data_IF_359383710428
#
_entry.id   IF_359383710428
#
_cell.length_a   1.000
_cell.length_b   1.000
_cell.length_c   1.000
_cell.angle_alpha   90.00
_cell.angle_beta   90.00
_cell.angle_gamma   90.00
#
_symmetry.space_group_name_H-M   'P 1'
#
loop_
_entity.id
_entity.type
_entity.pdbx_description
1 polymer ?
#
# COMPACT_ATOMS: atom_id res chain seq x y z
N UNK A 1 -15.14 58.15 -18.93
CA UNK A 1 -15.00 56.67 -17.93
C UNK A 1 -13.76 56.90 -16.90
N UNK A 2 -13.99 56.42 -16.24
CA UNK A 2 -13.40 55.98 -14.77
C UNK A 2 -11.74 55.98 -15.05
N UNK A 3 -10.89 56.69 -14.80
CA UNK A 3 -9.65 56.55 -15.83
C UNK A 3 -8.64 56.34 -14.31
N UNK A 4 -8.75 55.41 -13.50
CA UNK A 4 -7.87 55.05 -12.33
C UNK A 4 -6.81 53.29 -12.98
N UNK A 5 -5.80 53.49 -12.36
CA UNK A 5 -4.87 52.41 -12.82
C UNK A 5 -4.86 51.34 -12.12
N UNK A 6 -4.99 51.43 -11.26
CA UNK A 6 -4.81 50.89 -9.81
C UNK A 6 -6.38 49.65 -9.98
N UNK A 7 -6.58 48.43 -10.25
CA UNK A 7 -7.82 47.83 -9.86
C UNK A 7 -8.09 48.03 -8.16
N UNK A 8 -7.89 47.69 -7.08
CA UNK A 8 -8.44 48.16 -5.74
C UNK A 8 -8.94 49.77 -5.83
N UNK A 9 -8.52 50.41 -5.88
CA UNK A 9 -8.67 51.82 -6.50
C UNK A 9 -9.80 52.37 -7.20
N UNK A 10 -9.97 51.55 -8.41
CA UNK A 10 -10.94 51.69 -9.17
C UNK A 10 -12.16 51.03 -8.57
N UNK A 11 -11.95 49.81 -7.81
CA UNK A 11 -13.50 49.35 -7.09
C UNK A 11 -13.86 50.08 -5.98
N UNK A 12 -13.01 50.64 -5.50
CA UNK A 12 -13.16 51.56 -4.18
C UNK A 12 -14.07 52.62 -4.61
N UNK A 13 -13.72 53.05 -5.48
CA UNK A 13 -14.16 54.55 -6.37
C UNK A 13 -15.71 54.44 -6.69
N UNK A 14 -15.76 52.66 -7.57
CA UNK A 14 -16.80 52.47 -7.97
C UNK A 14 -18.12 52.19 -6.19
N UNK A 15 -17.71 51.24 -5.42
CA UNK A 15 -18.82 51.52 -4.26
C UNK A 15 -18.98 52.63 -3.60
N UNK A 16 -17.79 53.54 -3.80
CA UNK A 16 -18.45 54.37 -2.96
C UNK A 16 -19.30 55.53 -3.95
N UNK A 17 -19.05 55.62 -5.30
CA UNK A 17 -20.03 56.48 -6.19
C UNK A 17 -21.98 55.58 -6.10
N UNK A 18 -21.10 54.10 -5.85
CA UNK A 18 -22.59 53.44 -5.39
C UNK A 18 -23.47 53.83 -4.18
N UNK A 19 -22.67 54.38 -3.40
CA UNK A 19 -23.49 54.27 -1.76
C UNK A 19 -23.57 55.65 -1.56
N UNK A 20 -22.89 56.52 -2.49
CA UNK A 20 -23.62 57.97 -2.39
C UNK A 20 -24.21 57.84 -3.54
N UNK A 21 -24.88 57.10 -4.43
CA UNK A 21 -25.59 57.33 -4.73
C UNK A 21 -27.32 56.88 -4.33
N UNK A 22 -27.37 56.52 -3.20
CA UNK A 22 -28.03 55.87 -1.95
C UNK A 22 -28.79 54.71 -2.32
N UNK A 23 -27.95 53.47 -2.42
CA UNK A 23 -27.81 52.20 -2.79
C UNK A 23 -28.69 51.75 -1.68
N UNK A 24 -29.83 50.92 -1.18
CA UNK A 24 -30.78 50.44 -0.12
C UNK A 24 -30.25 49.40 0.09
N UNK A 25 -29.24 48.87 -0.43
CA UNK A 25 -28.67 47.47 -0.52
C UNK A 25 -27.43 47.12 -0.86
N UNK A 26 -26.58 45.49 -0.46
CA UNK A 26 -25.71 45.26 -0.34
C UNK A 26 -24.48 45.95 -2.17
N UNK A 27 -23.72 46.21 -2.13
CA UNK A 27 -23.25 46.60 -3.10
C UNK A 27 -21.97 46.07 -3.63
N UNK A 28 -22.29 45.10 -4.74
CA UNK A 28 -21.02 44.72 -5.48
C UNK A 28 -20.43 44.73 -6.13
N UNK A 29 -19.11 45.05 -6.55
CA UNK A 29 -18.11 45.35 -7.83
C UNK A 29 -17.60 44.47 -7.89
N UNK A 30 -17.41 43.80 -9.62
CA UNK A 30 -16.21 42.78 -9.94
C UNK A 30 -15.80 43.59 -10.85
N UNK A 31 -14.13 44.24 -11.07
CA UNK A 31 -13.24 44.79 -11.35
C UNK A 31 -12.36 43.29 -11.81
N UNK A 32 -12.08 43.37 -13.31
CA UNK A 32 -11.70 42.63 -14.34
C UNK A 32 -10.73 43.28 -14.89
N UNK A 33 -8.99 43.21 -14.33
CA UNK A 33 -8.12 43.61 -15.32
C UNK A 33 -7.36 42.99 -16.57
N UNK A 34 -7.84 42.96 -17.69
CA UNK A 34 -7.18 41.87 -19.01
C UNK A 34 -6.17 41.78 -19.08
N UNK A 35 -4.89 41.17 -18.73
CA UNK A 35 -3.57 40.96 -18.95
C UNK A 35 -2.91 39.84 -20.23
N UNK A 36 -2.59 39.96 -21.14
CA UNK A 36 -1.79 38.97 -21.32
C UNK A 36 -0.58 37.86 -20.86
N UNK A 37 -1.27 36.87 -20.39
CA UNK A 37 -0.60 36.47 -19.50
C UNK A 37 -0.39 34.45 -20.06
N UNK A 38 1.07 34.07 -19.96
CA UNK A 38 1.13 32.53 -20.47
C UNK A 38 0.70 31.89 -19.48
N UNK A 39 -0.25 30.87 -19.13
CA UNK A 39 -0.66 29.87 -18.23
C UNK A 39 0.02 29.02 -17.81
N UNK A 40 1.00 29.75 -16.40
CA UNK A 40 1.03 28.48 -15.66
C UNK A 40 0.55 27.80 -13.92
N UNK A 41 0.75 27.05 -13.26
CA UNK A 41 0.03 26.19 -12.32
C UNK A 41 -0.32 27.14 -11.38
N UNK A 42 -2.07 27.16 -11.37
CA UNK A 42 -2.76 28.07 -10.70
C UNK A 42 -2.63 28.05 -8.80
N UNK A 43 -2.15 28.54 -8.20
CA UNK A 43 -2.06 28.47 -6.53
C UNK A 43 -3.31 29.11 -6.47
N UNK A 44 -4.68 27.96 -5.43
CA UNK A 44 -5.56 28.65 -5.43
C UNK A 44 -5.95 29.91 -4.32
N UNK A 45 -6.47 31.04 -4.74
CA UNK A 45 -6.53 32.07 -3.96
C UNK A 45 -7.58 32.27 -2.80
N UNK A 46 -7.24 32.40 -1.85
CA UNK A 46 -7.95 31.99 -0.77
C UNK A 46 -8.68 33.99 -0.68
N UNK A 47 -9.68 34.22 -0.29
CA UNK A 47 -10.28 35.53 -0.73
C UNK A 47 -11.71 35.11 0.61
N UNK A 48 -12.14 36.29 1.83
CA UNK A 48 -13.30 36.49 2.51
C UNK A 48 -12.63 36.26 3.47
N UNK A 49 -13.37 35.72 4.57
CA UNK A 49 -13.75 35.61 5.84
C UNK A 49 -12.59 34.29 6.63
N UNK A 50 -11.87 33.78 5.55
CA UNK A 50 -11.07 32.45 5.39
C UNK A 50 -9.49 33.33 5.57
N UNK A 51 -9.46 34.15 4.83
CA UNK A 51 -8.42 35.01 4.97
C UNK A 51 -8.31 36.50 6.08
N UNK A 52 -7.76 36.14 7.09
CA UNK A 52 -7.96 36.86 8.42
C UNK A 52 -7.40 37.91 8.79
N UNK A 53 -7.76 39.12 7.21
CA UNK A 53 -7.47 39.84 7.43
C UNK A 53 -8.72 40.83 7.53
N UNK A 54 -9.40 41.05 8.88
CA UNK A 54 -10.51 42.22 9.14
C UNK A 54 -10.35 43.82 9.22
N UNK A 55 -8.96 43.93 8.47
CA UNK A 55 -8.90 45.53 8.80
C UNK A 55 -9.73 46.22 7.45
N UNK A 56 -11.13 45.91 7.38
CA UNK A 56 -11.46 47.08 6.43
C UNK A 56 -12.45 47.65 7.47
N UNK A 57 -11.80 49.22 7.15
CA UNK A 57 -12.32 50.39 8.17
C UNK A 57 -13.18 50.91 6.99
N UNK A 58 -14.67 50.70 7.72
CA UNK A 58 -15.15 51.64 6.45
C UNK A 58 -14.88 52.96 6.31
N UNK A 59 -15.07 53.55 5.24
CA UNK A 59 -14.88 54.76 4.47
C UNK A 59 -15.52 55.68 5.08
N UNK A 60 -14.69 56.62 6.30
CA UNK A 60 -15.41 57.48 6.68
C UNK A 60 -16.66 58.40 6.59
N UNK A 61 -16.02 58.43 5.21
CA UNK A 61 -17.55 60.21 4.83
C UNK A 61 -18.73 59.28 4.53
N UNK A 62 -19.08 58.13 4.57
CA UNK A 62 -19.99 57.33 4.35
C UNK A 62 -21.13 57.34 5.73
N UNK A 63 -22.39 57.17 5.42
CA UNK A 63 -23.38 56.71 6.89
C UNK A 63 -23.23 55.81 7.73
N UNK A 64 -22.72 54.93 7.22
CA UNK A 64 -22.17 53.62 8.26
C UNK A 64 -20.67 54.05 8.87
N UNK A 65 -19.92 54.52 8.07
CA UNK A 65 -18.74 55.10 8.05
C UNK A 65 -18.87 56.10 9.28
N UNK A 66 -19.49 56.90 9.39
CA UNK A 66 -19.45 58.06 11.19
C UNK A 66 -20.18 57.41 11.85
N UNK A 67 -21.25 56.50 12.05
CA UNK A 67 -22.27 55.62 12.85
C UNK A 67 -21.23 54.47 13.67
N UNK A 68 -20.01 53.90 12.84
CA UNK A 68 -18.87 52.97 13.24
C UNK A 68 -18.05 54.06 14.45
N UNK A 69 -17.66 55.39 14.25
CA UNK A 69 -16.58 55.90 14.63
C UNK A 69 -17.48 56.24 15.98
N UNK A 70 -18.73 56.17 16.28
CA UNK A 70 -19.27 56.15 17.87
C UNK A 70 -19.47 55.15 18.66
N UNK A 71 -19.16 54.29 18.15
CA UNK A 71 -19.09 52.66 18.65
C UNK A 71 -17.73 52.25 19.47
N UNK A 72 -17.26 52.66 20.56
CA UNK A 72 -16.01 52.50 20.91
C UNK A 72 -15.62 50.73 21.04
N UNK A 73 -14.77 50.49 20.30
CA UNK A 73 -14.36 49.44 19.83
C UNK A 73 -14.84 48.20 20.61
N UNK A 74 -15.83 47.20 20.04
CA UNK A 74 -15.97 46.49 20.88
C UNK A 74 -14.73 45.40 21.38
N UNK A 75 -14.12 45.33 22.35
CA UNK A 75 -13.34 43.68 22.32
C UNK A 75 -14.03 42.77 21.83
N UNK A 76 -13.67 42.29 20.28
CA UNK A 76 -13.80 41.18 19.98
C UNK A 76 -12.93 40.08 20.44
N UNK A 77 -13.10 39.47 21.06
CA UNK A 77 -11.91 38.31 21.81
C UNK A 77 -11.25 37.82 20.55
N UNK A 78 -9.61 38.10 20.65
CA UNK A 78 -8.66 37.91 19.34
C UNK A 78 -9.09 36.18 19.07
N UNK A 79 -9.58 36.30 18.30
CA UNK A 79 -10.12 34.83 17.55
C UNK A 79 -8.95 34.09 17.35
N UNK A 80 -8.25 33.45 18.48
CA UNK A 80 -6.69 32.40 18.36
C UNK A 80 -7.18 31.57 17.17
N UNK A 81 -6.51 31.83 16.05
CA UNK A 81 -6.77 30.98 15.01
C UNK A 81 -6.31 29.44 14.96
N UNK A 82 -7.45 28.82 14.93
CA UNK A 82 -7.18 27.33 15.52
C UNK A 82 -6.11 26.97 14.37
N UNK A 83 -4.41 26.98 14.84
CA UNK A 83 -3.32 26.74 13.91
C UNK A 83 -3.74 25.27 13.39
N UNK A 84 -3.97 25.47 12.58
CA UNK A 84 -4.67 24.54 11.53
C UNK A 84 -3.67 23.08 11.89
N UNK A 85 -4.74 21.73 12.64
CA UNK A 85 -4.15 20.83 13.39
C UNK A 85 -3.10 19.55 12.18
N UNK A 86 -2.01 20.26 12.70
CA UNK A 86 -1.49 18.56 11.68
C UNK A 86 -2.65 17.81 11.51
N UNK A 87 -2.92 17.40 9.83
CA UNK A 87 -3.50 16.19 10.18
C UNK A 87 -3.61 15.21 11.38
N UNK A 88 -4.23 14.93 12.35
CA UNK A 88 -3.78 14.03 13.15
C UNK A 88 -4.06 12.77 12.57
N UNK A 89 -2.80 12.23 12.17
CA UNK A 89 -3.08 10.73 11.71
C UNK A 89 -3.76 9.40 12.71
N UNK A 90 -5.06 9.48 12.01
CA UNK A 90 -5.47 8.59 12.94
C UNK A 90 -5.14 7.19 13.50
N UNK A 91 -4.63 7.41 14.91
CA UNK A 91 -4.16 5.75 15.43
C UNK A 91 -4.70 4.91 14.77
N UNK A 92 -3.74 4.51 13.59
CA UNK A 92 -4.42 3.17 13.09
C UNK A 92 -4.73 2.73 14.06
N UNK A 93 -6.16 1.89 14.54
CA UNK A 93 -6.18 1.01 15.67
C UNK A 93 -5.54 0.02 16.02
N UNK A 94 -4.91 0.16 17.02
CA UNK A 94 -3.64 -1.27 17.32
C UNK A 94 -4.27 -2.55 16.91
N UNK A 95 -5.90 -2.66 17.18
CA UNK A 95 -6.53 -4.03 17.07
C UNK A 95 -6.46 -3.86 15.47
N UNK A 96 -6.74 -3.40 14.33
CA UNK A 96 -6.86 -3.40 13.56
C UNK A 96 -5.26 -3.76 12.69
N UNK A 97 -4.31 -3.32 13.11
CA UNK A 97 -2.59 -3.77 12.85
C UNK A 97 -2.40 -5.50 13.33
N UNK A 98 -3.40 -5.47 14.68
CA UNK A 98 -3.37 -7.16 15.34
C UNK A 98 -3.83 -7.52 14.52
N UNK A 99 -5.09 -7.59 14.05
CA UNK A 99 -6.29 -8.39 13.28
C UNK A 99 -5.17 -8.49 11.91
N UNK A 100 -4.88 -7.49 11.32
CA UNK A 100 -4.03 -7.94 10.10
C UNK A 100 -2.72 -8.90 10.19
N UNK A 101 -2.21 -8.28 11.65
CA UNK A 101 -0.87 -9.41 11.66
C UNK A 101 -1.57 -10.96 11.53
N UNK A 102 -2.85 -10.94 12.99
CA UNK A 102 -2.88 -12.38 12.92
C UNK A 102 -3.16 -12.83 11.57
N UNK A 103 -4.06 -12.06 10.74
CA UNK A 103 -4.62 -12.94 9.52
C UNK A 103 -3.41 -13.10 8.58
N UNK A 104 -2.21 -12.68 8.53
CA UNK A 104 -1.29 -12.56 7.63
C UNK A 104 -0.29 -14.47 8.48
N UNK A 105 -0.44 -13.78 9.29
CA UNK A 105 0.54 -15.36 9.88
C UNK A 105 -0.46 -16.48 10.14
N UNK A 106 -1.95 -16.85 9.93
CA UNK A 106 -2.89 -17.36 9.58
C UNK A 106 -2.99 -18.12 7.93
N UNK A 107 -2.46 -16.66 7.21
CA UNK A 107 -1.99 -17.02 5.83
C UNK A 107 -1.09 -18.10 5.60
N UNK A 108 0.13 -17.43 6.31
CA UNK A 108 1.30 -18.07 6.19
C UNK A 108 1.56 -19.72 6.26
N UNK A 109 0.54 -19.88 7.68
CA UNK A 109 0.71 -21.09 8.28
C UNK A 109 -0.16 -21.78 7.34
N UNK A 110 -1.16 -21.34 7.10
CA UNK A 110 -2.22 -21.95 5.60
C UNK A 110 -1.51 -22.99 4.33
N UNK A 111 -0.84 -21.44 4.26
CA UNK A 111 -0.18 -21.73 2.81
C UNK A 111 1.18 -22.49 3.11
N UNK A 112 1.40 -23.11 4.06
CA UNK A 112 2.88 -23.64 5.10
C UNK A 112 2.05 -25.22 4.65
N UNK A 113 1.10 -25.38 5.47
CA UNK A 113 0.34 -26.50 5.52
C UNK A 113 -0.38 -27.37 4.65
N UNK A 114 -1.02 -26.65 3.34
CA UNK A 114 -1.39 -27.10 1.97
C UNK A 114 0.23 -26.87 1.36
N UNK A 115 1.06 -26.15 1.28
CA UNK A 115 2.16 -26.66 0.64
C UNK A 115 3.03 -27.75 0.65
N UNK A 116 2.95 -28.05 2.21
CA UNK A 116 3.71 -29.42 2.08
C UNK A 116 2.70 -30.43 2.36
N UNK A 117 1.67 -30.49 2.53
CA UNK A 117 0.71 -31.45 1.82
C UNK A 117 0.58 -31.95 0.63
N UNK A 118 0.89 -30.85 -0.41
CA UNK A 118 0.79 -30.78 -1.70
C UNK A 118 2.33 -32.04 -1.94
N UNK A 119 3.50 -31.55 -1.58
CA UNK A 119 4.19 -32.01 -1.58
C UNK A 119 4.56 -33.14 -1.10
N UNK A 120 4.13 -33.66 -0.15
CA UNK A 120 4.46 -34.63 0.61
C UNK A 120 3.50 -35.82 -0.53
N UNK A 121 2.42 -35.76 -1.25
CA UNK A 121 1.65 -36.36 -2.26
C UNK A 121 1.77 -37.02 -3.34
N UNK A 122 3.39 -36.59 -3.69
CA UNK A 122 3.97 -37.05 -4.96
C UNK A 122 5.24 -37.50 -4.69
N UNK A 123 5.14 -38.77 -5.68
CA UNK A 123 5.68 -39.82 -5.74
C UNK A 123 6.79 -40.01 -7.01
N UNK A 124 7.93 -40.33 -7.10
CA UNK A 124 8.37 -40.73 -8.41
C UNK A 124 10.05 -41.68 -7.95
N UNK A 125 10.17 -41.83 -9.53
CA UNK A 125 11.60 -42.96 -8.96
C UNK A 125 12.47 -42.21 -9.38
N UNK A 126 13.83 -42.16 -8.77
CA UNK A 126 14.86 -41.43 -8.95
C UNK A 126 16.19 -42.16 -8.21
N UNK A 127 17.55 -41.90 -8.84
CA UNK A 127 18.38 -42.31 -7.99
C UNK A 127 18.77 -41.65 -7.20
N UNK A 128 18.98 -42.35 -5.67
CA UNK A 128 19.89 -41.80 -4.20
C UNK A 128 20.90 -42.53 -3.72
N UNK A 129 22.17 -42.12 -3.83
CA UNK A 129 22.98 -42.71 -3.54
C UNK A 129 23.49 -44.13 -4.15
N UNK A 130 23.37 -43.84 -5.37
CA UNK A 130 23.82 -44.90 -7.09
C UNK A 130 22.67 -46.53 -6.41
N UNK A 131 21.66 -45.86 -5.49
CA UNK A 131 20.81 -47.40 -5.61
C UNK A 131 19.04 -46.38 -6.46
N UNK A 132 18.47 -47.55 -6.59
CA UNK A 132 17.17 -47.18 -7.41
C UNK A 132 16.03 -46.81 -5.88
N UNK A 133 15.53 -45.81 -6.08
CA UNK A 133 14.47 -45.16 -4.90
C UNK A 133 13.61 -44.96 -5.38
N UNK A 134 12.05 -45.25 -4.76
CA UNK A 134 11.18 -44.40 -4.95
C UNK A 134 11.06 -43.58 -3.45
N UNK A 135 11.38 -41.76 -4.71
CA UNK A 135 11.16 -40.45 -3.89
C UNK A 135 9.86 -40.37 -3.37
N UNK A 136 9.32 -39.53 -2.47
CA UNK A 136 8.68 -38.67 -1.95
C UNK A 136 8.85 -37.20 -1.68
N UNK A 137 7.80 -36.56 -2.64
CA UNK A 137 8.13 -35.14 -2.56
C UNK A 137 8.69 -34.46 -3.88
N UNK A 138 9.13 -33.38 -4.33
CA UNK A 138 9.56 -32.76 -5.35
C UNK A 138 10.93 -32.45 -5.04
N UNK A 139 11.68 -33.11 -6.62
CA UNK A 139 12.84 -32.91 -6.94
C UNK A 139 13.70 -31.36 -6.47
N UNK A 140 14.72 -31.44 -5.85
CA UNK A 140 15.23 -30.21 -5.51
C UNK A 140 15.31 -29.83 -3.73
N UNK A 141 15.67 -28.49 -4.23
CA UNK A 141 16.09 -28.19 -2.42
C UNK A 141 15.28 -26.50 -2.19
N UNK A 142 14.64 -26.23 -1.44
CA UNK A 142 14.40 -24.68 -0.71
C UNK A 142 15.05 -24.14 0.25
N UNK A 143 15.91 -23.35 0.19
CA UNK A 143 16.33 -22.67 1.26
C UNK A 143 17.37 -23.56 1.99
N UNK A 144 18.18 -24.34 1.37
CA UNK A 144 18.93 -25.66 1.81
C UNK A 144 18.33 -26.66 2.15
N UNK A 145 16.76 -27.20 2.17
CA UNK A 145 15.99 -28.25 2.69
C UNK A 145 15.83 -28.36 1.32
N UNK A 146 15.98 -30.12 1.61
CA UNK A 146 15.38 -30.52 0.58
C UNK A 146 14.05 -30.68 0.77
N UNK A 147 13.37 -30.61 -0.44
CA UNK A 147 12.00 -31.09 -0.36
C UNK A 147 11.43 -32.41 -1.06
N UNK A 148 12.23 -33.43 -1.13
CA UNK A 148 12.18 -35.07 -1.40
C UNK A 148 12.86 -35.54 -0.20
N UNK A 149 12.84 -36.75 -0.11
CA UNK A 149 13.31 -38.15 1.07
C UNK A 149 13.05 -38.93 0.16
N UNK A 150 13.80 -40.84 0.82
CA UNK A 150 13.75 -41.48 0.12
C UNK A 150 12.81 -41.93 1.12
N UNK A 151 11.74 -42.42 0.15
CA UNK A 151 10.34 -43.43 0.70
C UNK A 151 10.47 -44.75 1.09
N UNK A 152 10.89 -45.67 -0.05
CA UNK A 152 11.40 -46.99 -0.33
C UNK A 152 12.27 -47.25 -1.36
N UNK A 153 13.37 -48.30 -0.83
CA UNK A 153 14.49 -49.17 -1.64
C UNK A 153 13.74 -50.38 -2.35
N UNK A 154 14.47 -50.38 -3.87
CA UNK A 154 14.03 -51.79 -4.36
C UNK A 154 15.60 -52.38 -3.51
N UNK A 155 15.12 -53.66 -3.23
CA UNK A 155 16.21 -54.92 -2.43
C UNK A 155 15.77 -56.04 -3.58
N UNK A 156 16.54 -56.41 -4.31
CA UNK A 156 17.16 -58.10 -4.89
C UNK A 156 16.86 -58.75 -3.45
N UNK A 157 16.54 -60.03 -3.88
CA UNK A 157 16.71 -61.48 -3.24
C UNK A 157 17.93 -61.86 -4.10
N UNK A 158 18.21 -63.22 -3.82
CA UNK A 158 19.35 -64.01 -4.37
C UNK A 158 18.70 -64.63 -5.77
N UNK A 159 17.36 -64.71 -6.04
CA UNK A 159 16.74 -64.69 -7.21
C UNK A 159 16.57 -63.90 -8.23
N UNK A 160 17.00 -62.37 -7.79
CA UNK A 160 16.89 -61.38 -8.73
C UNK A 160 15.46 -61.23 -8.61
N UNK A 161 14.54 -61.65 -7.33
CA UNK A 161 13.34 -61.19 -7.23
C UNK A 161 13.10 -59.74 -7.26
N UNK A 162 12.27 -58.56 -7.22
CA UNK A 162 12.49 -57.30 -6.29
C UNK A 162 11.45 -57.07 -5.35
N UNK A 163 11.91 -56.90 -4.32
CA UNK A 163 10.59 -56.51 -3.01
C UNK A 163 10.71 -54.77 -2.76
N UNK A 164 10.15 -54.39 -1.92
CA UNK A 164 10.67 -52.92 -1.86
C UNK A 164 10.60 -52.68 0.10
N UNK A 165 11.40 -52.37 0.19
CA UNK A 165 11.75 -52.06 2.01
C UNK A 165 11.67 -50.58 2.03
N UNK A 166 11.50 -50.45 3.31
CA UNK A 166 11.12 -49.04 3.98
C UNK A 166 12.67 -48.38 3.71
N UNK A 167 12.38 -47.00 3.64
CA UNK A 167 14.29 -46.13 3.74
C UNK A 167 14.81 -46.57 4.94
N UNK A 168 14.46 -46.66 6.15
CA UNK A 168 14.43 -46.29 7.57
C UNK A 168 15.16 -47.76 7.97
N UNK A 169 14.76 -48.75 7.24
CA UNK A 169 15.41 -49.98 7.83
C UNK A 169 16.75 -49.92 7.40
N UNK A 170 17.62 -50.95 9.06
CA UNK A 170 18.97 -50.66 9.10
C UNK A 170 19.24 -51.62 8.17
N UNK A 171 20.65 -51.29 7.86
CA UNK A 171 21.14 -52.27 6.89
C UNK A 171 21.80 -53.70 7.50
N UNK A 172 21.74 -54.29 8.67
CA UNK A 172 21.84 -55.10 9.80
C UNK A 172 20.86 -56.25 9.61
N UNK A 173 19.51 -55.63 9.27
CA UNK A 173 18.19 -56.56 8.97
C UNK A 173 18.08 -56.88 7.41
N UNK A 174 18.19 -56.47 6.78
CA UNK A 174 18.58 -56.53 5.08
C UNK A 174 19.09 -58.00 4.37
N UNK A 175 17.78 -59.09 4.56
CA UNK A 175 18.93 -60.48 3.88
C UNK A 175 18.70 -60.08 2.15
N UNK A 176 18.91 -58.89 1.78
CA UNK A 176 18.95 -58.87 0.32
C UNK A 176 19.86 -57.36 0.08
N UNK A 177 20.09 -57.43 -1.33
CA UNK A 177 20.92 -56.43 -1.77
C UNK A 177 19.87 -55.54 -2.54
N UNK A 178 20.67 -54.19 -2.40
CA UNK A 178 19.63 -53.06 -2.41
C UNK A 178 20.41 -53.04 -4.12
N UNK A 179 18.88 -52.55 -4.69
CA UNK A 179 19.33 -52.78 -6.26
C UNK A 179 19.68 -51.20 -6.92
N UNK A 180 21.02 -51.44 -7.34
CA UNK A 180 22.11 -50.23 -7.89
C UNK A 180 21.18 -49.92 -9.40
N UNK A 181 21.71 -48.58 -9.96
CA UNK A 181 21.55 -48.47 -11.15
C UNK A 181 22.09 -49.39 -11.94
N UNK A 182 22.93 -50.07 -11.65
CA UNK A 182 23.50 -50.59 -12.96
C UNK A 182 22.54 -52.02 -13.05
N UNK A 183 22.11 -52.82 -11.93
CA UNK A 183 21.29 -53.86 -12.12
C UNK A 183 19.83 -53.32 -13.32
N UNK A 184 19.61 -52.20 -13.38
CA UNK A 184 18.21 -51.58 -14.38
C UNK A 184 19.01 -51.83 -15.53
N UNK A 185 17.95 -52.18 -17.16
CA UNK A 185 18.17 -51.78 -18.44
C UNK A 185 18.91 -50.64 -19.19
N UNK A 186 19.67 -50.49 -19.69
CA UNK A 186 20.50 -49.46 -19.96
C UNK A 186 19.18 -48.52 -20.61
N UNK A 187 18.30 -48.44 -20.92
CA UNK A 187 17.09 -47.50 -21.28
C UNK A 187 16.30 -47.10 -20.07
N UNK A 188 16.49 -47.72 -19.15
CA UNK A 188 15.60 -47.41 -18.01
C UNK A 188 17.03 -46.53 -16.87
N UNK A 189 17.71 -46.94 -17.12
CA UNK A 189 18.80 -46.29 -16.44
C UNK A 189 18.73 -44.22 -16.37
N UNK A 190 19.09 -43.99 -17.92
CA UNK A 190 18.02 -42.69 -18.32
C UNK A 190 17.16 -42.21 -17.77
N UNK A 191 15.97 -42.97 -17.31
CA UNK A 191 14.81 -42.00 -17.12
C UNK A 191 14.95 -42.07 -15.32
N UNK A 192 16.09 -43.23 -14.46
CA UNK A 192 15.65 -42.85 -13.19
C UNK A 192 16.83 -42.05 -13.19
N UNK A 193 18.02 -41.61 -13.55
CA UNK A 193 18.96 -40.60 -13.43
C UNK A 193 18.24 -38.91 -14.02
N UNK A 194 17.19 -39.66 -14.63
CA UNK A 194 16.84 -37.65 -15.01
C UNK A 194 16.20 -37.40 -13.92
N UNK A 195 14.90 -38.41 -13.13
CA UNK A 195 14.14 -38.42 -12.19
C UNK A 195 12.44 -37.86 -12.64
#
# INVERSE_FOLDING_TARGET
>A
ALQIEDVAESADRLIELALRGGGPDNVTVVVADVVDYDYGQTQPILAGAVSGDDDQTAPPDTAAGRASAFNPRRNEPKRVVPQPAEPARTPRSRRRVLLAAVLLVLVLIGGLAIGREIIRNNYYVAEHDGTVSIMRGVQGSFLGISLQEPYRLGCLNARNELSLISADDTQDQRECRLMAIDDLRPSERASVKAG
#
